data_IF_281667902195
#
_entry.id   IF_281667902195
#
_cell.length_a   1.000
_cell.length_b   1.000
_cell.length_c   1.000
_cell.angle_alpha   90.00
_cell.angle_beta   90.00
_cell.angle_gamma   90.00
#
_symmetry.space_group_name_H-M   'P 1'
#
loop_
_entity.id
_entity.type
_entity.pdbx_description
1 polymer ?
#
# COMPACT_ATOMS: atom_id res chain seq x y z
N UNK A 1 -3.57 10.57 6.60
CA UNK A 1 -4.29 9.53 7.58
C UNK A 1 -4.38 8.40 6.96
N UNK A 2 -3.94 7.00 7.86
CA UNK A 2 -4.04 5.98 6.42
C UNK A 2 -5.57 5.51 6.22
N UNK A 3 -5.94 5.28 5.36
CA UNK A 3 -7.14 4.98 4.56
C UNK A 3 -7.70 3.58 5.31
N UNK A 4 -9.29 3.43 5.68
CA UNK A 4 -9.58 3.09 6.49
C UNK A 4 -9.55 1.48 5.33
N UNK A 5 -9.58 0.13 6.18
CA UNK A 5 -9.13 -1.12 5.52
C UNK A 5 -10.47 -1.88 5.53
N UNK A 6 -11.20 -1.94 4.44
CA UNK A 6 -12.43 -3.27 4.48
C UNK A 6 -11.95 -4.26 3.81
N UNK A 7 -11.98 -5.50 4.78
CA UNK A 7 -11.46 -6.64 3.89
C UNK A 7 -13.23 -7.53 3.67
N UNK A 8 -13.11 -8.25 2.08
CA UNK A 8 -14.30 -8.94 1.99
C UNK A 8 -13.96 -10.46 2.10
N UNK A 9 -14.71 -10.80 2.87
CA UNK A 9 -14.45 -12.36 2.93
C UNK A 9 -15.80 -12.92 2.52
N UNK A 10 -15.81 -14.05 2.60
CA UNK A 10 -17.18 -15.30 2.29
C UNK A 10 -16.41 -16.54 1.63
N UNK A 11 -17.36 -17.50 0.97
CA UNK A 11 -17.05 -18.34 0.20
C UNK A 11 -16.56 -18.17 -1.19
N UNK A 12 -16.22 -18.73 -2.17
CA UNK A 12 -16.28 -18.75 -3.55
C UNK A 12 -17.77 -18.66 -4.22
N UNK A 13 -17.43 -18.21 -5.01
CA UNK A 13 -18.28 -17.74 -6.03
C UNK A 13 -19.53 -17.23 -5.65
N UNK A 14 -19.33 -16.76 -4.44
CA UNK A 14 -20.98 -15.47 -3.78
C UNK A 14 -20.80 -14.30 -4.34
N UNK A 15 -19.77 -14.07 -5.25
CA UNK A 15 -19.52 -12.76 -5.90
C UNK A 15 -19.20 -11.37 -5.37
N UNK A 16 -17.78 -11.72 -4.50
CA UNK A 16 -16.68 -11.02 -3.98
C UNK A 16 -15.99 -9.98 -4.63
N UNK A 17 -15.74 -11.01 -6.25
CA UNK A 17 -14.74 -10.29 -7.22
C UNK A 17 -15.83 -9.20 -8.03
N UNK A 18 -17.28 -9.58 -7.85
CA UNK A 18 -17.82 -8.88 -8.61
C UNK A 18 -18.33 -7.56 -8.18
N UNK A 19 -18.54 -7.66 -6.20
CA UNK A 19 -18.48 -6.51 -5.67
C UNK A 19 -17.33 -5.18 -5.43
N UNK A 20 -16.42 -6.03 -5.56
CA UNK A 20 -15.28 -5.47 -5.38
C UNK A 20 -15.34 -4.56 -6.99
N UNK A 21 -15.18 -5.27 -7.94
CA UNK A 21 -15.25 -4.16 -9.20
C UNK A 21 -16.29 -3.01 -9.20
N UNK A 22 -16.97 -3.36 -8.64
CA UNK A 22 -18.40 -2.34 -8.96
C UNK A 22 -18.47 -1.14 -8.08
N UNK A 23 -17.47 -1.51 -6.93
CA UNK A 23 -17.04 -0.47 -5.79
C UNK A 23 -16.41 0.15 -6.33
N UNK A 24 -15.23 -0.43 -6.72
CA UNK A 24 -13.54 0.53 -7.21
C UNK A 24 -13.68 1.08 -8.91
N UNK A 25 -14.87 0.40 -9.47
CA UNK A 25 -14.91 1.30 -10.92
C UNK A 25 -15.42 2.40 -11.29
N UNK A 26 -15.97 3.23 -9.84
CA UNK A 26 -16.20 4.91 -9.63
C UNK A 26 -15.11 5.56 -9.40
N UNK A 27 -14.24 4.56 -8.66
CA UNK A 27 -12.52 5.19 -8.84
C UNK A 27 -11.99 5.69 -10.25
N UNK A 28 -12.31 4.41 -10.66
CA UNK A 28 -11.11 4.65 -12.13
C UNK A 28 -11.09 5.43 -12.70
N UNK A 29 -12.95 6.07 -12.74
CA UNK A 29 -12.94 7.05 -13.76
C UNK A 29 -12.38 8.57 -13.72
N UNK A 30 -12.10 8.74 -12.18
CA UNK A 30 -11.13 9.99 -11.52
C UNK A 30 -9.89 10.09 -12.01
N UNK A 31 -8.83 8.83 -11.92
CA UNK A 31 -7.48 8.60 -11.80
C UNK A 31 -6.69 8.19 -12.75
N UNK A 32 -5.95 8.82 -13.70
CA UNK A 32 -5.31 8.47 -14.71
C UNK A 32 -4.52 7.31 -14.71
N UNK A 33 -4.46 6.74 -15.58
CA UNK A 33 -3.56 5.23 -15.30
C UNK A 33 -2.37 5.57 -15.21
N UNK A 34 -1.56 4.88 -14.73
CA UNK A 34 -0.24 4.80 -13.89
C UNK A 34 0.24 3.46 -14.55
N UNK A 35 0.71 3.82 -15.99
CA UNK A 35 1.36 2.80 -16.73
C UNK A 35 2.50 2.06 -16.41
N UNK A 36 2.57 0.63 -16.08
CA UNK A 36 3.64 -0.33 -15.82
C UNK A 36 3.67 -0.93 -14.50
N UNK A 37 2.09 -0.89 -13.92
CA UNK A 37 2.02 -1.64 -12.85
C UNK A 37 0.47 -2.52 -12.60
N UNK A 38 0.50 -4.14 -12.73
CA UNK A 38 -0.04 -4.83 -13.33
C UNK A 38 -1.00 -4.91 -11.52
N UNK A 39 -1.89 -4.56 -11.42
CA UNK A 39 -3.15 -4.25 -10.46
C UNK A 39 -3.14 -6.00 -9.95
N UNK A 40 -2.84 -5.50 -8.48
CA UNK A 40 -2.92 -7.02 -7.77
C UNK A 40 -4.72 -6.86 -8.02
N UNK A 41 -5.51 -8.24 -7.96
CA UNK A 41 -6.65 -8.79 -8.51
C UNK A 41 -7.35 -8.60 -6.36
N UNK A 42 -6.21 -8.03 -5.88
CA UNK A 42 -6.52 -8.42 -4.52
C UNK A 42 -6.63 -7.22 -3.80
N UNK A 43 -6.35 -5.62 -4.48
CA UNK A 43 -6.83 -4.92 -3.65
C UNK A 43 -6.78 -3.38 -4.31
N UNK A 44 -8.17 -2.87 -3.65
CA UNK A 44 -8.75 -1.76 -4.90
C UNK A 44 -9.04 -0.52 -4.11
N UNK A 45 -8.70 0.87 -4.25
CA UNK A 45 -8.67 2.06 -3.78
C UNK A 45 -10.42 2.32 -4.10
N UNK A 46 -11.17 2.47 -3.46
CA UNK A 46 -12.69 3.02 -3.40
C UNK A 46 -12.63 4.56 -2.50
N UNK A 47 -13.91 5.05 -3.28
CA UNK A 47 -14.74 6.42 -2.43
C UNK A 47 -15.69 6.27 -2.37
N UNK A 48 -16.50 6.58 -1.28
CA UNK A 48 -17.52 7.29 -1.10
C UNK A 48 -18.09 8.17 -0.61
N UNK A 49 -19.00 8.64 -0.39
CA UNK A 49 -19.56 10.01 -0.16
C UNK A 49 -17.54 11.43 -0.34
N UNK A 50 -17.08 10.96 -0.89
CA UNK A 50 -15.64 11.61 -0.35
C UNK A 50 -14.81 11.02 1.26
N UNK A 51 -15.24 9.72 1.22
CA UNK A 51 -14.54 9.01 2.27
C UNK A 51 -13.66 7.99 1.35
N UNK A 52 -12.37 8.17 1.42
CA UNK A 52 -11.70 7.25 0.53
C UNK A 52 -11.23 5.68 1.61
N UNK A 53 -11.10 4.56 1.13
CA UNK A 53 -10.57 3.86 1.53
C UNK A 53 -10.15 2.46 1.00
N UNK A 54 -9.70 1.83 1.05
CA UNK A 54 -9.05 0.40 0.52
C UNK A 54 -9.85 -0.66 0.61
N UNK A 55 -10.31 -1.69 0.26
CA UNK A 55 -10.97 -2.93 -0.21
C UNK A 55 -10.35 -3.75 -0.59
N UNK A 56 -10.01 -4.63 0.46
CA UNK A 56 -9.13 -6.28 0.16
C UNK A 56 -10.31 -7.56 -0.56
N UNK A 57 -9.90 -7.91 -1.20
CA UNK A 57 -10.63 -9.19 -1.96
C UNK A 57 -9.65 -10.72 -1.42
N UNK A 58 -10.21 -11.24 -0.16
CA UNK A 58 -10.25 -12.17 0.38
C UNK A 58 -9.91 -13.48 -1.11
N UNK A 59 -11.01 -13.39 -1.72
CA UNK A 59 -10.85 -14.21 -2.94
C UNK A 59 -10.07 -14.39 -4.64
N UNK A 60 -9.59 -13.36 -4.15
CA UNK A 60 -8.30 -13.36 -5.95
C UNK A 60 -7.12 -13.74 -5.55
N UNK A 61 -6.78 -14.53 -4.14
CA UNK A 61 -5.41 -15.52 -4.64
C UNK A 61 -5.26 -16.99 -4.51
N UNK A 62 -6.42 -17.14 -5.53
CA UNK A 62 -6.79 -18.49 -6.01
C UNK A 62 -5.52 -18.97 -6.15
N UNK A 63 -5.22 -20.19 -6.23
CA UNK A 63 -4.00 -21.15 -6.59
C UNK A 63 -4.14 -22.56 -6.10
N UNK A 64 -4.74 -23.46 -5.87
CA UNK A 64 -4.63 -24.83 -5.77
C UNK A 64 -6.26 -25.74 -5.77
N UNK A 65 -5.80 -26.89 -6.35
CA UNK A 65 -7.06 -27.85 -6.31
C UNK A 65 -7.03 -28.97 -5.22
N UNK A 66 -7.49 -28.77 -4.01
CA UNK A 66 -8.22 -29.67 -3.22
C UNK A 66 -9.28 -29.46 -2.35
N UNK A 67 -10.30 -30.62 -2.32
CA UNK A 67 -11.51 -29.75 -1.26
C UNK A 67 -11.31 -30.16 -0.08
N UNK A 68 -10.45 -30.48 0.64
CA UNK A 68 -9.96 -30.66 2.12
C UNK A 68 -9.14 -29.42 2.40
N UNK A 69 -8.95 -28.90 1.58
CA UNK A 69 -8.00 -27.60 1.62
C UNK A 69 -8.74 -25.98 1.53
N UNK A 70 -10.28 -26.75 1.26
CA UNK A 70 -10.69 -25.24 1.13
C UNK A 70 -11.53 -24.67 2.19
N UNK A 71 -12.31 -25.43 3.46
CA UNK A 71 -12.90 -24.77 4.43
C UNK A 71 -11.46 -24.25 5.75
N UNK A 72 -10.51 -24.36 5.41
CA UNK A 72 -9.39 -24.08 5.98
C UNK A 72 -8.82 -22.79 5.66
N UNK A 73 -8.33 -22.55 4.24
CA UNK A 73 -8.36 -21.19 4.06
C UNK A 73 -9.35 -20.16 4.08
N UNK A 74 -10.95 -20.33 3.87
CA UNK A 74 -12.13 -19.74 4.38
C UNK A 74 -11.79 -19.38 5.66
N UNK A 75 -11.49 -20.33 6.66
CA UNK A 75 -11.11 -19.67 8.31
C UNK A 75 -10.25 -18.76 8.05
N UNK A 76 -9.24 -19.28 7.65
CA UNK A 76 -7.89 -18.53 7.55
C UNK A 76 -8.17 -16.83 7.05
N UNK A 77 -8.80 -16.82 6.27
CA UNK A 77 -8.99 -15.65 5.32
C UNK A 77 -9.57 -14.92 6.70
N UNK A 78 -11.23 -15.78 7.05
CA UNK A 78 -11.74 -14.56 8.11
C UNK A 78 -10.94 -14.62 9.52
N UNK A 79 -9.79 -15.47 9.92
CA UNK A 79 -9.15 -14.91 11.19
C UNK A 79 -8.29 -13.71 10.35
N UNK A 80 -7.68 -13.82 8.90
CA UNK A 80 -7.04 -12.64 8.67
C UNK A 80 -7.78 -11.07 8.62
N UNK A 81 -8.74 -11.30 7.96
CA UNK A 81 -9.75 -10.08 8.16
C UNK A 81 -9.94 -9.67 9.75
N UNK A 82 -10.53 -10.35 10.35
CA UNK A 82 -10.69 -10.07 11.73
C UNK A 82 -9.68 -9.49 12.53
N UNK A 83 -8.32 -10.23 12.12
CA UNK A 83 -7.11 -9.15 12.86
C UNK A 83 -6.50 -8.09 12.24
N UNK A 84 -6.76 -7.56 11.01
CA UNK A 84 -6.12 -6.69 10.04
C UNK A 84 -7.35 -5.46 9.48
N UNK A 85 -8.33 -5.99 9.08
CA UNK A 85 -9.76 -4.61 8.41
C UNK A 85 -9.55 -4.18 9.86
N UNK A 86 -10.10 -2.79 9.26
CA UNK A 86 -11.30 -2.18 10.53
C UNK A 86 -12.58 -2.23 10.33
N UNK A 87 -12.57 -2.49 9.20
CA UNK A 87 -14.45 -2.97 8.84
C UNK A 87 -14.12 -4.21 8.17
N UNK A 88 -15.48 -5.27 8.23
CA UNK A 88 -15.35 -6.71 7.78
C UNK A 88 -16.24 -6.49 6.75
N UNK A 89 -16.62 -6.52 5.61
CA UNK A 89 -17.48 -7.21 4.94
C UNK A 89 -17.57 -8.56 4.59
N UNK A 90 -18.75 -9.17 4.63
CA UNK A 90 -19.18 -11.02 4.49
C UNK A 90 -20.33 -10.63 3.61
N UNK A 91 -19.71 -11.78 3.00
CA UNK A 91 -20.30 -11.85 1.38
C UNK A 91 -21.36 -13.42 1.68
N UNK A 92 -22.28 -13.80 1.73
CA UNK A 92 -23.02 -14.31 1.36
C UNK A 92 -23.86 -15.10 0.01
N UNK A 93 -24.34 -15.66 -0.41
CA UNK A 93 -24.87 -16.19 -1.26
C UNK A 93 -26.55 -16.25 -0.83
N UNK A 94 -27.46 -15.37 -1.48
CA UNK A 94 -29.16 -15.65 -1.18
C UNK A 94 -29.66 -16.53 -1.98
N UNK A 95 -29.30 -17.09 -3.09
CA UNK A 95 -29.72 -18.18 -3.80
C UNK A 95 -29.59 -19.48 -2.82
N UNK A 96 -28.40 -19.58 -2.37
CA UNK A 96 -28.39 -20.82 -2.08
C UNK A 96 -28.34 -21.06 -0.67
N UNK A 97 -28.49 -19.87 0.08
CA UNK A 97 -29.32 -19.73 1.77
C UNK A 97 -27.74 -20.15 2.65
N UNK A 98 -27.35 -19.82 4.06
CA UNK A 98 -26.94 -20.03 4.88
C UNK A 98 -26.21 -21.07 4.70
N UNK A 99 -25.13 -21.41 5.01
CA UNK A 99 -24.76 -22.66 4.87
C UNK A 99 -23.77 -23.06 6.16
N UNK A 100 -23.43 -24.22 6.66
CA UNK A 100 -22.58 -24.68 7.68
C UNK A 100 -20.93 -23.62 7.84
N UNK A 101 -20.61 -23.63 6.28
CA UNK A 101 -19.51 -23.10 6.29
C UNK A 101 -19.74 -21.31 6.77
N UNK A 102 -20.49 -20.67 6.00
CA UNK A 102 -21.02 -19.59 6.37
C UNK A 102 -21.38 -19.27 7.90
N UNK A 103 -21.56 -20.28 8.71
CA UNK A 103 -22.23 -20.38 10.27
C UNK A 103 -20.38 -20.03 10.77
N UNK A 104 -19.63 -20.87 10.67
CA UNK A 104 -17.91 -21.35 10.80
C UNK A 104 -17.61 -19.55 10.67
N UNK A 105 -17.82 -19.22 9.54
CA UNK A 105 -16.94 -17.72 9.23
C UNK A 105 -17.83 -16.97 10.34
N UNK A 106 -18.94 -16.97 10.54
CA UNK A 106 -19.77 -15.66 11.04
C UNK A 106 -19.12 -15.67 12.60
N UNK A 107 -19.12 -17.44 12.85
CA UNK A 107 -18.83 -17.18 14.51
C UNK A 107 -16.89 -16.73 14.79
N UNK A 108 -16.28 -17.08 13.47
CA UNK A 108 -14.65 -16.29 14.49
C UNK A 108 -15.04 -14.53 13.46
N UNK A 109 -15.80 -14.12 12.71
CA UNK A 109 -15.92 -12.67 12.83
C UNK A 109 -16.96 -12.02 13.85
N UNK A 110 -18.10 -12.48 14.61
CA UNK A 110 -18.40 -12.45 15.57
C UNK A 110 -17.27 -12.25 16.77
N UNK A 111 -16.54 -13.12 17.10
CA UNK A 111 -15.23 -13.23 18.21
C UNK A 111 -13.96 -11.78 17.84
N UNK A 112 -14.58 -11.25 16.47
CA UNK A 112 -12.80 -10.69 16.51
C UNK A 112 -13.23 -8.84 16.96
N UNK A 113 -14.41 -8.91 17.13
CA UNK A 113 -15.18 -7.39 18.02
C UNK A 113 -14.66 -6.24 16.59
N UNK A 114 -14.57 -6.37 15.67
CA UNK A 114 -15.05 -5.32 14.96
C UNK A 114 -16.20 -5.29 14.48
N UNK A 115 -16.55 -4.52 13.53
CA UNK A 115 -17.47 -4.09 12.58
C UNK A 115 -17.75 -5.55 11.36
N UNK A 116 -18.47 -5.87 11.30
CA UNK A 116 -18.75 -6.79 10.42
C UNK A 116 -20.47 -6.39 9.94
N UNK A 117 -19.92 -6.26 8.36
CA UNK A 117 -21.57 -5.63 7.90
C UNK A 117 -22.13 -7.59 6.67
N UNK A 118 -22.91 -8.06 6.90
CA UNK A 118 -23.53 -9.14 5.95
C UNK A 118 -24.33 -8.36 4.99
N UNK A 119 -23.50 -8.57 3.74
CA UNK A 119 -23.83 -8.91 2.52
C UNK A 119 -24.32 -10.17 1.68
N UNK A 120 -25.77 -9.85 1.60
CA UNK A 120 -26.68 -11.32 1.30
C UNK A 120 -26.94 -10.94 -0.68
N UNK A 121 -25.56 -11.42 -1.33
CA UNK A 121 -25.59 -10.70 -2.90
C UNK A 121 -26.61 -11.88 -3.77
N UNK A 122 -26.75 -11.35 -4.64
CA UNK A 122 -27.74 -12.23 -5.66
C UNK A 122 -28.87 -12.99 -5.40
N UNK A 123 -29.49 -11.11 -4.73
CA UNK A 123 -30.66 -10.61 -4.44
C UNK A 123 -31.35 -9.90 -5.49
N UNK A 124 -32.20 -10.11 -6.09
CA UNK A 124 -32.02 -9.31 -7.69
C UNK A 124 -33.20 -8.43 -6.96
N UNK A 125 -34.67 -8.55 -6.25
CA UNK A 125 -35.41 -7.97 -5.68
C UNK A 125 -35.20 -7.42 -4.38
N UNK A 126 -34.47 -6.29 -3.88
CA UNK A 126 -34.21 -6.28 -2.25
C UNK A 126 -35.33 -5.93 -1.50
N UNK A 127 -36.59 -5.92 -2.09
CA UNK A 127 -37.87 -6.34 -1.77
C UNK A 127 -38.63 -7.38 -0.91
N UNK A 128 -37.45 -8.88 -1.33
CA UNK A 128 -37.79 -9.66 -1.04
C UNK A 128 -37.06 -10.34 0.19
N UNK A 129 -37.85 -9.88 1.44
CA UNK A 129 -37.45 -9.97 2.69
C UNK A 129 -37.06 -11.51 2.88
N UNK A 130 -38.11 -12.33 2.28
CA UNK A 130 -37.67 -14.30 2.31
C UNK A 130 -36.13 -15.13 2.20
N UNK A 131 -35.81 -13.97 1.38
CA UNK A 131 -34.69 -14.41 1.36
C UNK A 131 -33.48 -13.89 2.43
N UNK A 132 -33.67 -13.29 2.97
CA UNK A 132 -33.16 -12.53 4.45
C UNK A 132 -32.83 -13.50 5.31
N UNK A 133 -34.23 -14.84 5.78
CA UNK A 133 -34.38 -15.12 6.79
C UNK A 133 -33.54 -16.10 7.33
N UNK A 134 -32.62 -16.88 6.90
CA UNK A 134 -31.55 -17.59 6.76
C UNK A 134 -30.59 -17.33 7.24
N UNK A 135 -30.03 -16.32 7.04
CA UNK A 135 -28.73 -15.29 7.38
C UNK A 135 -28.97 -14.64 9.01
N UNK A 136 -29.99 -14.61 9.09
CA UNK A 136 -30.55 -14.11 10.63
C UNK A 136 -30.02 -15.02 11.49
N UNK A 137 -29.99 -16.18 10.76
CA UNK A 137 -29.13 -17.29 12.08
C UNK A 137 -27.75 -17.39 12.10
N UNK A 138 -26.79 -16.80 11.52
CA UNK A 138 -25.25 -16.18 11.72
C UNK A 138 -25.40 -15.32 12.53
N UNK A 139 -26.09 -14.80 13.58
CA UNK A 139 -26.35 -13.87 14.87
C UNK A 139 -25.42 -12.77 14.30
N UNK A 140 -25.17 -12.28 13.15
CA UNK A 140 -24.81 -10.93 12.64
C UNK A 140 -25.83 -9.85 12.88
N UNK A 141 -25.04 -8.37 12.60
CA UNK A 141 -26.69 -7.91 12.18
C UNK A 141 -27.14 -7.90 11.25
N UNK A 142 -28.27 -6.63 11.11
CA UNK A 142 -28.99 -6.60 9.51
C UNK A 142 -28.40 -7.14 8.53
N UNK A 143 -28.85 -8.14 7.68
CA UNK A 143 -28.45 -8.44 6.28
C UNK A 143 -28.59 -7.48 5.88
N UNK A 144 -27.77 -6.88 4.75
CA UNK A 144 -27.97 -5.83 3.42
C UNK A 144 -28.34 -6.74 2.00
N UNK A 145 -29.68 -7.12 1.51
CA UNK A 145 -29.85 -7.36 0.37
C UNK A 145 -29.36 -6.52 -0.62
N UNK A 146 -28.11 -7.09 -1.77
CA UNK A 146 -27.67 -6.70 -2.73
C UNK A 146 -27.93 -7.21 -3.98
N UNK A 147 -27.60 -7.18 -5.08
CA UNK A 147 -27.30 -7.53 -6.67
C UNK A 147 -25.57 -6.74 -6.72
N UNK A 148 -24.83 -7.40 -6.36
CA UNK A 148 -23.37 -7.07 -7.16
C UNK A 148 -23.62 -6.90 -8.48
N UNK A 149 -23.99 -7.52 -9.15
CA UNK A 149 -24.36 -7.99 -10.76
C UNK A 149 -24.83 -6.32 -11.40
N UNK A 150 -25.90 -6.15 -10.93
CA UNK A 150 -26.75 -5.06 -10.81
C UNK A 150 -26.65 -3.70 -10.18
N UNK A 151 -25.86 -4.18 -8.89
CA UNK A 151 -26.00 -2.47 -7.91
C UNK A 151 -27.07 -2.20 -7.20
N UNK A 152 -27.78 -3.30 -7.26
CA UNK A 152 -29.04 -2.79 -6.15
C UNK A 152 -28.47 -3.16 -5.20
N UNK A 153 -28.91 -2.07 -3.99
CA UNK A 153 -28.64 -2.16 -2.31
C UNK A 153 -27.83 -1.99 -2.18
N UNK A 154 -26.61 -1.99 -2.84
CA UNK A 154 -24.72 -1.44 -2.75
C UNK A 154 -24.69 -0.22 -2.20
N UNK A 155 -25.80 1.04 -2.55
CA UNK A 155 -25.60 2.15 -1.52
C UNK A 155 -25.65 1.99 -0.41
N UNK A 156 -26.71 1.93 -0.11
CA UNK A 156 -26.92 1.50 1.67
C UNK A 156 -26.21 0.61 2.58
N UNK A 157 -25.48 -0.29 1.81
CA UNK A 157 -24.48 -1.24 2.28
C UNK A 157 -22.97 0.16 2.42
N UNK A 158 -23.03 0.53 1.16
CA UNK A 158 -22.01 1.26 1.42
C UNK A 158 -22.19 2.88 2.72
N UNK A 159 -23.60 3.38 2.37
CA UNK A 159 -23.44 4.30 3.79
C UNK A 159 -23.36 3.44 5.04
N UNK A 160 -23.55 2.45 5.31
CA UNK A 160 -23.55 1.70 6.59
C UNK A 160 -22.14 1.83 6.81
N UNK A 161 -21.18 1.52 5.56
CA UNK A 161 -19.60 0.52 6.16
C UNK A 161 -19.08 2.01 6.03
N UNK A 162 -19.32 3.14 5.66
CA UNK A 162 -18.47 4.39 5.83
C UNK A 162 -18.78 4.67 6.95
N UNK A 163 -20.05 4.88 7.46
CA UNK A 163 -20.60 5.08 8.74
C UNK A 163 -19.68 4.60 9.80
N UNK A 164 -19.37 2.84 9.92
CA UNK A 164 -18.21 2.47 10.43
C UNK A 164 -17.07 2.57 10.71
N UNK A 165 -16.37 3.06 9.90
CA UNK A 165 -15.19 3.66 9.96
C UNK A 165 -15.03 4.34 10.83
N UNK A 166 -13.41 4.18 11.86
CA UNK A 166 -12.69 5.23 12.69
C UNK A 166 -13.18 6.53 12.69
N UNK A 167 -13.64 6.76 13.62
CA UNK A 167 -13.46 8.76 13.54
C UNK A 167 -12.23 8.91 13.67
N UNK A 168 -12.55 9.82 12.95
CA UNK A 168 -10.96 10.63 12.37
C UNK A 168 -10.69 11.20 14.17
N UNK A 169 -9.55 10.82 14.45
CA UNK A 169 -9.08 11.29 15.82
C UNK A 169 -8.91 10.07 17.27
N UNK A 170 -8.81 8.99 16.62
CA UNK A 170 -7.59 8.20 17.71
C UNK A 170 -6.55 8.77 17.59
N UNK A 171 -6.07 9.19 19.15
CA UNK A 171 -5.13 9.67 19.54
C UNK A 171 -3.96 9.03 18.95
N UNK A 172 -3.43 10.04 17.83
CA UNK A 172 -1.91 9.68 17.37
C UNK A 172 -1.19 10.62 18.38
N UNK A 173 -0.26 9.52 19.49
CA UNK A 173 0.70 10.01 19.86
C UNK A 173 1.03 10.75 19.53
N UNK A 174 1.77 11.93 19.64
CA UNK A 174 2.36 12.56 19.10
C UNK A 174 3.77 12.63 19.65
N UNK A 175 5.10 11.65 18.73
CA UNK A 175 6.22 11.46 18.75
C UNK A 175 6.84 12.71 18.55
N UNK A 176 6.53 13.76 18.03
CA UNK A 176 6.92 15.13 17.73
C UNK A 176 7.93 14.64 16.12
N UNK A 177 8.65 15.35 16.19
CA UNK A 177 9.67 15.45 14.81
C UNK A 177 10.23 14.36 14.26
N UNK A 178 9.44 13.02 14.35
CA UNK A 178 10.22 11.59 14.03
C UNK A 178 10.01 10.43 13.27
N UNK A 179 10.85 10.83 12.20
CA UNK A 179 10.39 9.81 10.95
C UNK A 179 10.45 8.39 11.13
N UNK A 180 9.43 8.05 10.48
CA UNK A 180 8.46 7.08 10.13
C UNK A 180 8.93 6.16 9.54
N UNK A 181 9.51 4.57 9.93
CA UNK A 181 10.48 3.56 8.41
C UNK A 181 9.11 2.22 8.63
N UNK A 182 8.84 2.40 7.76
CA UNK A 182 8.44 0.83 7.16
C UNK A 182 9.19 -0.19 6.75
N UNK A 183 9.25 -1.24 7.51
CA UNK A 183 10.40 -2.34 6.55
C UNK A 183 9.06 -3.31 5.81
N UNK A 184 9.37 -3.73 5.01
CA UNK A 184 8.50 -3.97 3.79
C UNK A 184 9.12 -4.87 3.29
N UNK A 185 8.72 -6.00 2.43
CA UNK A 185 8.70 -7.27 1.42
C UNK A 185 8.18 -8.23 1.65
N UNK A 186 8.09 -9.15 0.87
CA UNK A 186 7.71 -10.87 0.45
C UNK A 186 8.03 -11.38 2.35
N UNK A 187 7.58 -12.52 2.11
CA UNK A 187 7.62 -13.08 3.85
C UNK A 187 9.28 -14.04 3.32
N UNK A 188 9.46 -14.60 4.42
CA UNK A 188 11.19 -15.10 4.32
C UNK A 188 12.40 -14.51 4.11
N UNK A 189 12.30 -13.26 3.67
CA UNK A 189 13.12 -12.18 3.05
C UNK A 189 14.64 -11.67 4.17
N UNK A 190 13.74 -11.84 5.42
CA UNK A 190 14.71 -11.40 6.35
C UNK A 190 14.18 -10.23 7.73
N UNK A 191 12.92 -9.18 6.62
CA UNK A 191 12.82 -8.25 8.09
C UNK A 191 12.63 -8.35 9.73
N UNK A 192 12.24 -9.76 9.73
CA UNK A 192 12.17 -9.77 11.34
C UNK A 192 13.49 -10.17 11.76
N UNK A 193 14.62 -10.17 11.44
CA UNK A 193 16.21 -10.76 11.36
C UNK A 193 16.63 -8.91 11.39
N UNK A 194 16.43 -8.28 10.14
CA UNK A 194 16.40 -7.20 10.18
C UNK A 194 16.38 -6.05 11.49
N UNK A 195 15.06 -5.83 11.88
CA UNK A 195 14.17 -5.66 12.73
C UNK A 195 15.01 -5.99 13.99
N UNK A 196 15.65 -7.43 14.29
CA UNK A 196 16.08 -7.86 15.20
C UNK A 196 17.54 -7.42 15.52
N UNK A 197 18.07 -7.31 14.35
CA UNK A 197 19.86 -6.43 14.21
C UNK A 197 19.77 -5.00 14.26
N UNK A 198 18.85 -4.23 14.29
CA UNK A 198 18.16 -2.93 14.05
C UNK A 198 18.71 -2.64 15.84
N UNK A 199 17.23 -3.47 16.27
CA UNK A 199 17.16 -2.97 17.83
C UNK A 199 18.51 -3.50 18.65
N UNK A 200 19.11 -5.08 18.23
CA UNK A 200 20.21 -5.04 19.13
C UNK A 200 21.26 -4.17 19.35
N UNK A 201 21.31 -3.31 18.26
CA UNK A 201 22.94 -2.46 17.54
C UNK A 201 22.45 -1.31 18.40
N UNK A 202 21.43 -0.74 17.89
CA UNK A 202 21.63 0.26 18.39
C UNK A 202 20.30 0.50 20.05
N UNK A 203 20.74 1.81 20.25
CA UNK A 203 19.86 2.01 21.96
C UNK A 203 18.27 2.39 21.35
N UNK A 204 17.64 1.12 21.86
CA UNK A 204 16.19 0.84 21.38
C UNK A 204 15.36 1.15 22.47
N UNK A 205 14.73 2.61 22.66
CA UNK A 205 14.21 3.00 23.80
C UNK A 205 12.90 2.14 22.96
N UNK A 206 12.80 0.85 24.01
CA UNK A 206 11.57 0.10 23.79
C UNK A 206 11.12 0.97 24.34
N UNK A 207 9.61 1.54 23.95
CA UNK A 207 8.23 2.44 24.27
C UNK A 207 7.48 1.32 24.55
N UNK A 208 7.12 0.55 25.46
CA UNK A 208 6.49 -0.23 26.26
C UNK A 208 5.70 1.21 26.77
N UNK A 209 4.83 1.55 25.81
CA UNK A 209 3.10 2.68 26.56
C UNK A 209 2.54 1.80 27.01
N UNK A 210 2.49 0.76 27.68
CA UNK A 210 1.33 0.13 27.98
C UNK A 210 -0.29 1.02 28.58
N UNK A 211 -0.84 1.18 27.30
CA UNK A 211 -2.25 2.28 26.99
C UNK A 211 -3.02 1.75 26.47
N UNK A 212 -2.77 1.03 24.85
CA UNK A 212 -3.67 0.71 24.59
C UNK A 212 -4.02 -0.83 24.45
N UNK A 213 -4.77 -1.59 24.61
CA UNK A 213 -4.72 -3.36 24.24
C UNK A 213 -4.93 -3.63 23.31
N UNK A 214 -4.81 -2.97 21.66
CA UNK A 214 -5.41 -3.28 20.93
C UNK A 214 -4.39 -3.21 19.88
N UNK A 215 -3.20 -2.34 19.79
CA UNK A 215 -2.41 -1.72 18.36
C UNK A 215 -0.87 -2.23 18.52
N UNK A 216 -0.06 -2.53 16.90
CA UNK A 216 1.21 -2.75 16.97
C UNK A 216 1.94 -2.41 18.07
N UNK A 217 3.05 -3.07 18.72
CA UNK A 217 4.06 -2.52 19.46
C UNK A 217 5.20 -1.90 18.59
N UNK A 218 5.50 -0.21 18.30
CA UNK A 218 5.90 0.15 17.33
C UNK A 218 7.39 0.20 18.37
N UNK A 219 8.05 0.27 17.27
CA UNK A 219 10.14 0.70 18.13
C UNK A 219 10.22 1.85 17.73
N UNK A 220 10.63 2.53 18.61
CA UNK A 220 11.84 3.70 18.50
C UNK A 220 13.14 3.83 18.63
N UNK A 221 13.91 3.52 17.71
CA UNK A 221 15.40 3.51 17.80
C UNK A 221 16.23 4.70 17.53
N UNK A 222 17.11 5.55 18.45
CA UNK A 222 18.20 6.27 18.79
C UNK A 222 19.59 6.09 18.09
N UNK A 223 19.56 6.91 16.68
CA UNK A 223 20.50 7.07 16.08
C UNK A 223 21.10 8.02 15.63
N UNK A 224 22.92 8.22 16.07
CA UNK A 224 23.53 9.63 16.13
C UNK A 224 22.51 10.97 16.57
N UNK A 225 21.59 10.39 17.65
CA UNK A 225 21.16 11.45 18.22
C UNK A 225 19.90 11.59 17.63
N UNK A 226 19.34 11.66 16.73
CA UNK A 226 18.05 11.39 15.89
C UNK A 226 17.17 9.90 16.17
N UNK A 227 15.83 10.44 16.27
CA UNK A 227 15.06 9.51 16.67
C UNK A 227 14.39 8.92 15.72
N UNK A 228 14.10 7.97 15.28
CA UNK A 228 13.51 6.75 14.53
C UNK A 228 12.01 5.78 14.81
N UNK A 229 11.13 6.20 14.33
CA UNK A 229 10.06 4.94 14.69
C UNK A 229 9.84 4.19 13.32
N UNK A 230 9.92 2.58 13.55
CA UNK A 230 9.73 1.92 13.12
C UNK A 230 8.37 1.36 13.34
N UNK A 231 7.56 1.04 12.07
CA UNK A 231 5.60 1.32 11.93
C UNK A 231 5.83 -0.14 12.08
N UNK A 232 4.87 -0.93 12.64
CA UNK A 232 4.22 -2.04 12.85
C UNK A 232 5.60 -3.28 13.45
N UNK A 233 6.18 -3.07 13.88
CA UNK A 233 6.77 -3.74 14.37
C UNK A 233 6.83 -5.58 15.21
N UNK A 234 5.68 -5.35 15.83
CA UNK A 234 4.62 -6.43 16.56
C UNK A 234 4.60 -7.58 15.86
N UNK A 235 3.98 -7.39 14.81
CA UNK A 235 3.90 -8.94 13.66
C UNK A 235 5.28 -9.29 13.49
N UNK A 236 6.33 -8.79 13.38
CA UNK A 236 7.91 -9.27 13.62
C UNK A 236 8.54 -9.85 14.52
N UNK A 237 8.31 -9.70 15.68
CA UNK A 237 9.01 -10.07 16.96
C UNK A 237 8.25 -11.21 17.31
N UNK A 238 6.89 -11.19 17.32
CA UNK A 238 6.45 -12.45 17.82
C UNK A 238 6.46 -13.63 16.55
N UNK A 239 6.95 -14.62 16.72
CA UNK A 239 7.40 -15.93 15.81
C UNK A 239 5.60 -16.29 16.37
N UNK A 240 5.21 -16.09 15.46
CA UNK A 240 3.51 -16.74 14.99
C UNK A 240 3.64 -18.42 14.27
N UNK A 241 3.39 -19.58 15.61
CA UNK A 241 3.01 -20.53 14.62
C UNK A 241 2.43 -20.51 14.04
N UNK A 242 1.79 -19.97 12.69
CA UNK A 242 0.54 -20.04 11.89
C UNK A 242 1.45 -20.35 10.25
N UNK A 243 1.21 -21.71 10.05
CA UNK A 243 1.39 -22.18 8.82
C UNK A 243 0.08 -21.62 7.59
N UNK A 244 0.76 -21.69 7.00
CA UNK A 244 -0.19 -21.55 5.23
C UNK A 244 -0.76 -20.58 4.82
N UNK A 245 -0.84 -19.58 5.77
CA UNK A 245 -1.41 -17.73 5.09
C UNK A 245 -0.65 -16.88 5.16
N UNK A 246 0.62 -16.99 5.08
CA UNK A 246 1.56 -16.15 5.89
C UNK A 246 1.61 -14.96 4.74
N UNK A 247 1.18 -15.46 3.59
CA UNK A 247 1.08 -14.12 2.36
C UNK A 247 0.31 -12.95 2.53
N UNK A 248 -1.01 -13.19 2.77
CA UNK A 248 -2.17 -12.62 2.92
C UNK A 248 -1.72 -11.46 3.62
N UNK A 249 -1.53 -11.98 5.03
CA UNK A 249 -1.27 -11.54 6.50
C UNK A 249 0.05 -10.40 6.13
N UNK A 250 0.87 -10.82 5.76
CA UNK A 250 2.23 -9.76 5.75
C UNK A 250 1.51 -8.61 4.63
N UNK A 251 0.94 -8.80 3.32
CA UNK A 251 0.68 -7.59 2.57
C UNK A 251 -0.21 -6.65 3.35
N UNK A 252 -1.26 -6.91 3.64
CA UNK A 252 -1.95 -6.05 4.76
C UNK A 252 -1.51 -5.20 5.88
N UNK A 253 -0.51 -5.99 6.42
CA UNK A 253 0.16 -5.36 7.39
C UNK A 253 1.28 -4.38 6.73
N UNK A 254 2.01 -5.09 5.56
CA UNK A 254 2.62 -4.00 4.90
C UNK A 254 2.07 -2.85 4.09
N UNK A 255 0.66 -2.78 3.95
CA UNK A 255 0.01 -1.27 3.23
C UNK A 255 -0.14 -0.62 4.75
N UNK A 256 -0.83 -1.00 5.71
CA UNK A 256 -0.56 -0.24 7.17
C UNK A 256 0.97 0.56 7.34
N UNK A 257 1.99 -0.10 7.39
CA UNK A 257 2.84 0.04 7.38
C UNK A 257 3.71 1.18 6.74
N UNK A 258 3.48 0.93 5.31
CA UNK A 258 3.22 2.05 4.05
C UNK A 258 2.62 3.20 4.50
N UNK A 259 1.04 3.30 4.66
CA UNK A 259 0.53 4.50 4.72
C UNK A 259 1.27 5.34 6.22
N UNK A 260 1.96 4.90 6.90
CA UNK A 260 1.98 5.58 7.95
C UNK A 260 3.53 6.26 8.01
N UNK A 261 4.13 5.31 7.13
CA UNK A 261 5.51 5.32 6.78
C UNK A 261 6.09 7.12 6.07
N UNK A 262 7.41 7.56 6.43
CA UNK A 262 8.06 8.33 5.66
C UNK A 262 8.67 8.00 4.58
N UNK A 263 9.42 6.66 4.86
CA UNK A 263 10.16 5.80 3.99
C UNK A 263 10.47 4.58 4.40
N UNK A 264 10.19 4.15 3.22
CA UNK A 264 10.34 2.57 2.99
C UNK A 264 11.69 1.46 2.69
N UNK A 265 11.82 1.19 3.61
CA UNK A 265 13.16 -0.19 3.48
C UNK A 265 12.53 -1.38 2.85
N UNK A 266 12.55 -1.24 1.60
CA UNK A 266 12.04 -2.56 0.98
C UNK A 266 13.60 -3.81 1.18
N UNK A 267 13.07 -4.90 1.47
CA UNK A 267 14.09 -5.91 1.69
C UNK A 267 13.53 -7.14 0.68
N UNK A 268 14.74 -7.32 0.05
CA UNK A 268 14.63 -8.26 -0.83
C UNK A 268 15.39 -9.46 -0.93
N UNK A 269 15.32 -10.81 -1.16
CA UNK A 269 16.10 -11.86 -1.32
C UNK A 269 16.94 -12.11 -2.32
N UNK A 270 18.02 -11.52 -1.82
CA UNK A 270 19.49 -11.27 -2.87
C UNK A 270 19.80 -12.53 -3.85
N UNK A 271 19.20 -13.98 -3.20
CA UNK A 271 19.34 -15.39 -4.17
C UNK A 271 18.03 -15.61 -5.00
N UNK A 272 16.97 -14.91 -4.64
CA UNK A 272 16.20 -14.96 -5.42
C UNK A 272 15.85 -13.65 -6.45
N UNK A 273 16.84 -12.89 -6.14
CA UNK A 273 16.76 -11.64 -7.18
C UNK A 273 15.00 -10.87 -6.58
N UNK A 274 15.12 -9.79 -7.43
CA UNK A 274 13.34 -9.04 -7.30
C UNK A 274 12.21 -9.95 -8.39
N UNK A 275 11.72 -10.01 -7.43
CA UNK A 275 10.30 -10.71 -8.32
C UNK A 275 9.28 -9.88 -8.70
N UNK A 276 8.07 -10.06 -9.17
CA UNK A 276 7.09 -8.80 -9.49
C UNK A 276 6.21 -9.08 -8.08
N UNK A 277 6.43 -9.39 -7.16
CA UNK A 277 5.46 -8.94 -5.84
C UNK A 277 6.44 -8.13 -4.72
N UNK A 278 7.97 -8.20 -5.23
CA UNK A 278 8.55 -6.98 -4.68
C UNK A 278 8.31 -6.07 -5.78
N UNK A 279 8.68 -5.74 -6.50
CA UNK A 279 7.91 -4.67 -7.54
C UNK A 279 6.35 -3.81 -7.30
N UNK A 280 5.14 -4.83 -6.97
CA UNK A 280 4.27 -4.18 -6.77
C UNK A 280 4.14 -3.78 -4.99
N UNK A 281 4.96 -4.12 -4.25
CA UNK A 281 4.83 -3.50 -2.76
C UNK A 281 6.15 -1.81 -3.05
N UNK A 282 7.11 -2.22 -3.65
CA UNK A 282 7.67 -1.01 -4.25
C UNK A 282 6.39 0.17 -4.85
N UNK A 283 6.24 -0.17 -6.08
CA UNK A 283 4.97 0.72 -6.66
C UNK A 283 3.62 1.46 -5.38
N UNK A 284 3.57 0.49 -4.77
CA UNK A 284 2.20 1.11 -3.69
C UNK A 284 3.26 2.41 -2.78
N UNK A 285 4.32 1.88 -2.41
CA UNK A 285 5.34 3.06 -1.32
C UNK A 285 5.07 3.65 -2.22
N UNK A 286 5.79 3.88 -3.68
CA UNK A 286 6.02 4.93 -4.04
C UNK A 286 4.51 6.38 -4.51
N UNK A 287 3.75 5.36 -4.86
CA UNK A 287 1.80 6.13 -4.68
C UNK A 287 1.34 6.49 -3.41
N UNK A 288 1.83 6.15 -2.35
CA UNK A 288 1.64 6.99 -1.13
C UNK A 288 2.44 8.05 -0.94
N UNK A 289 3.50 7.75 -1.49
CA UNK A 289 4.72 8.96 -1.39
C UNK A 289 6.07 8.77 -0.33
N UNK A 290 5.95 7.50 0.11
CA UNK A 290 7.14 7.17 0.80
C UNK A 290 8.63 7.43 -0.13
N UNK A 291 9.19 7.75 1.05
CA UNK A 291 11.12 7.14 0.51
C UNK A 291 11.13 6.04 0.18
N UNK A 292 11.65 5.75 -0.83
CA UNK A 292 12.17 3.98 -1.04
C UNK A 292 13.93 3.76 -1.16
N UNK A 293 14.24 2.68 0.28
CA UNK A 293 15.41 2.14 -0.27
C UNK A 293 15.26 0.49 -0.09
N UNK A 294 16.09 0.39 -1.56
CA UNK A 294 16.25 -0.99 -1.37
C UNK A 294 17.14 -2.13 -0.77
N UNK A 295 16.91 -2.82 -0.01
CA UNK A 295 18.08 -3.16 1.02
C UNK A 295 17.42 -4.86 0.05
N UNK A 296 19.85 -5.30 -0.49
CA UNK A 296 19.68 -6.70 -0.95
C UNK A 296 20.08 -7.84 0.15
N UNK A 297 19.29 -8.04 0.67
CA UNK A 297 19.21 -8.95 2.06
C UNK A 297 19.64 -10.26 1.51
N UNK A 298 20.29 -11.19 2.75
CA UNK A 298 21.17 -12.09 2.89
C UNK A 298 22.12 -12.70 1.57
N UNK A 299 23.08 -11.09 1.56
CA UNK A 299 24.49 -10.88 0.69
C UNK A 299 25.15 -11.65 1.05
N UNK A 300 25.19 -12.26 2.02
CA UNK A 300 25.90 -13.39 2.92
C UNK A 300 25.96 -14.60 1.89
N UNK A 301 24.93 -15.32 1.25
CA UNK A 301 24.63 -16.15 0.32
C UNK A 301 25.63 -15.97 -1.18
N UNK A 302 25.59 -14.55 -1.74
CA UNK A 302 26.01 -14.32 -2.95
C UNK A 302 27.39 -14.67 -3.02
N UNK A 303 27.68 -15.97 -3.13
CA UNK A 303 29.32 -16.63 -3.05
C UNK A 303 30.30 -16.18 -4.73
N UNK A 304 28.97 -15.99 -5.83
CA UNK A 304 29.68 -16.68 -7.35
C UNK A 304 28.97 -15.20 -7.73
N UNK A 305 30.12 -14.68 -8.83
CA UNK A 305 30.00 -13.01 -9.29
C UNK A 305 28.31 -13.38 -10.44
N UNK A 306 28.36 -14.30 -11.15
CA UNK A 306 27.20 -14.55 -11.79
C UNK A 306 25.80 -13.54 -10.95
N UNK A 307 25.68 -15.14 -10.24
CA UNK A 307 24.36 -14.74 -9.25
C UNK A 307 23.86 -13.09 -8.82
N UNK A 308 25.19 -12.44 -8.35
CA UNK A 308 25.47 -11.25 -7.94
C UNK A 308 25.00 -10.37 -9.09
N UNK A 309 25.40 -10.54 -10.13
CA UNK A 309 25.01 -10.11 -11.61
C UNK A 309 23.67 -9.93 -11.96
N UNK A 310 23.10 -11.45 -11.94
CA UNK A 310 22.09 -11.75 -12.32
C UNK A 310 20.77 -10.79 -11.33
N UNK A 311 21.01 -11.05 -9.62
CA UNK A 311 20.29 -10.38 -8.74
C UNK A 311 20.04 -8.66 -9.34
N UNK A 312 21.16 -8.46 -9.56
CA UNK A 312 21.67 -6.86 -9.66
C UNK A 312 20.37 -6.41 -11.14
N UNK A 313 20.73 -7.09 -12.34
CA UNK A 313 19.84 -6.99 -13.63
C UNK A 313 18.61 -7.29 -13.20
N UNK A 314 18.01 -8.53 -12.53
CA UNK A 314 16.53 -8.21 -12.08
C UNK A 314 15.50 -7.22 -11.09
N UNK A 315 16.70 -6.74 -10.44
CA UNK A 315 16.41 -4.84 -9.60
C UNK A 315 15.94 -4.07 -10.72
N UNK A 316 17.28 -3.93 -11.55
CA UNK A 316 17.36 -2.43 -12.49
C UNK A 316 16.15 -2.61 -13.54
N UNK A 317 15.95 -4.14 -14.00
CA UNK A 317 14.76 -4.17 -14.93
C UNK A 317 13.57 -4.15 -14.21
N UNK A 318 13.18 -4.16 -12.97
CA UNK A 318 11.57 -4.30 -12.36
C UNK A 318 11.85 -2.93 -11.47
N UNK A 319 12.35 -2.44 -11.57
CA UNK A 319 12.31 -1.04 -11.00
C UNK A 319 12.75 0.29 -12.07
N UNK A 320 12.52 -0.33 -13.16
CA UNK A 320 12.75 1.10 -14.43
C UNK A 320 11.77 1.94 -13.88
N UNK A 321 10.74 2.02 -13.41
CA UNK A 321 9.83 2.89 -12.69
C UNK A 321 10.72 3.95 -11.93
N UNK A 322 11.48 3.32 -11.13
CA UNK A 322 12.12 3.90 -9.80
C UNK A 322 13.66 3.71 -9.71
N UNK A 323 14.18 4.16 -10.86
CA UNK A 323 16.29 3.81 -11.11
C UNK A 323 16.30 4.64 -9.79
N UNK A 324 16.02 6.11 -8.98
CA UNK A 324 16.42 6.72 -8.14
C UNK A 324 16.31 6.11 -6.92
N UNK A 325 15.80 4.94 -6.59
CA UNK A 325 15.54 4.69 -5.36
C UNK A 325 17.66 4.09 -4.93
N UNK A 326 17.69 4.18 -4.32
CA UNK A 326 19.08 4.08 -3.61
C UNK A 326 19.12 2.37 -2.80
N UNK A 327 20.48 1.92 -3.59
CA UNK A 327 20.16 0.31 -3.13
C UNK A 327 21.80 -0.13 -2.66
N UNK A 328 21.34 -1.00 -1.43
CA UNK A 328 22.18 -1.40 -0.43
C UNK A 328 21.94 -3.17 -0.40
N UNK A 329 23.58 -3.54 -0.15
CA UNK A 329 23.71 -4.98 -0.22
C UNK A 329 23.89 -4.77 1.50
N UNK A 330 23.07 -6.10 1.71
CA UNK A 330 23.12 -6.17 3.41
C UNK A 330 22.86 -7.79 3.77
N UNK A 331 23.54 -8.16 5.15
CA UNK A 331 23.20 -9.34 5.30
C UNK A 331 22.97 -9.14 7.02
N UNK A 332 21.19 -9.63 7.21
CA UNK A 332 20.53 -8.96 8.42
C UNK A 332 21.23 -10.35 9.18
N UNK A 333 21.68 -11.20 8.96
CA UNK A 333 21.93 -12.07 9.54
C UNK A 333 23.75 -11.92 10.24
N UNK A 334 24.91 -11.40 9.68
CA UNK A 334 26.05 -11.48 9.61
C UNK A 334 25.83 -9.75 10.45
N UNK A 335 25.10 -8.97 10.35
CA UNK A 335 25.36 -7.51 10.17
C UNK A 335 26.06 -6.92 9.32
N UNK A 336 26.38 -7.46 8.12
CA UNK A 336 27.23 -6.86 7.60
C UNK A 336 26.55 -5.59 6.68
N UNK A 337 27.05 -4.50 6.81
CA UNK A 337 26.30 -2.96 6.18
C UNK A 337 24.88 -2.70 6.91
N UNK A 338 24.53 -3.14 7.58
CA UNK A 338 23.58 -2.91 8.51
C UNK A 338 23.59 -1.22 8.78
N UNK A 339 24.65 -1.46 9.32
CA UNK A 339 24.92 0.10 9.85
C UNK A 339 24.55 0.93 8.78
N UNK A 340 24.84 0.92 7.86
CA UNK A 340 24.84 1.87 6.48
C UNK A 340 23.57 2.15 6.09
N UNK A 341 22.77 1.67 6.80
CA UNK A 341 20.94 1.87 6.68
C UNK A 341 20.52 3.39 7.07
N UNK A 342 21.31 3.98 8.11
CA UNK A 342 21.09 4.70 8.68
C UNK A 342 21.75 6.03 8.30
N UNK A 343 22.71 6.15 7.13
CA UNK A 343 23.15 7.09 5.89
C UNK A 343 22.43 7.12 4.80
N UNK A 344 21.39 6.04 4.33
CA UNK A 344 20.53 6.41 3.37
C UNK A 344 19.56 6.66 4.37
N UNK A 345 18.53 6.64 4.93
CA UNK A 345 17.29 7.33 5.35
C UNK A 345 17.79 8.46 5.96
N UNK A 346 18.78 8.94 6.09
CA UNK A 346 18.93 10.25 6.40
C UNK A 346 18.92 11.27 4.89
N UNK A 347 19.94 10.54 4.14
CA UNK A 347 19.65 11.09 2.87
C UNK A 347 18.44 10.99 2.41
N UNK A 348 17.83 10.10 2.59
CA UNK A 348 15.94 10.26 1.78
C UNK A 348 15.78 11.07 2.70
N UNK A 349 15.45 11.81 3.96
CA UNK A 349 14.67 12.20 4.66
C UNK A 349 14.98 13.28 4.34
N UNK A 350 16.48 13.81 3.98
CA UNK A 350 16.60 15.39 3.70
C UNK A 350 16.01 15.32 2.36
N UNK A 351 16.29 14.77 1.52
CA UNK A 351 15.89 14.88 0.09
C UNK A 351 14.60 15.14 -0.16
N UNK A 352 13.59 14.57 0.68
CA UNK A 352 12.10 15.01 0.95
C UNK A 352 11.48 16.00 1.39
N UNK A 353 12.54 16.63 2.29
CA UNK A 353 12.25 17.88 3.23
C UNK A 353 12.93 19.09 1.97
N UNK A 354 13.53 18.47 0.38
CA UNK A 354 13.90 19.55 0.27
C UNK A 354 13.14 20.87 -0.51
N UNK A 355 13.79 21.77 -0.28
CA UNK A 355 12.46 23.24 -1.02
C UNK A 355 13.55 23.90 -2.01
N UNK A 356 12.92 23.26 -3.24
CA UNK A 356 13.94 23.75 -3.93
C UNK A 356 13.17 25.55 -4.58
N UNK A 357 14.05 26.61 -4.43
CA UNK A 357 13.48 27.70 -4.79
C UNK A 357 12.65 28.06 -6.00
N UNK A 358 11.74 28.35 -6.24
CA UNK A 358 11.28 28.96 -7.58
C UNK A 358 12.22 29.84 -8.60
N UNK A 359 12.71 30.57 -8.36
CA UNK A 359 13.76 30.60 -9.54
C UNK A 359 14.63 29.78 -9.85
N UNK A 360 15.33 29.00 -8.98
CA UNK A 360 16.58 27.57 -9.41
C UNK A 360 15.50 26.51 -10.72
N UNK A 361 13.99 26.61 -10.17
CA UNK A 361 13.05 25.77 -10.67
C UNK A 361 13.05 26.27 -12.34
N UNK A 362 12.57 28.03 -12.57
CA UNK A 362 12.57 28.36 -13.64
C UNK A 362 13.59 28.79 -14.53
N UNK A 363 14.86 28.63 -13.91
CA UNK A 363 16.37 28.32 -14.80
C UNK A 363 16.12 27.45 -15.25
N UNK A 364 16.15 26.34 -14.54
CA UNK A 364 16.21 25.06 -15.18
C UNK A 364 14.71 25.03 -16.78
N UNK A 365 13.77 25.45 -16.22
CA UNK A 365 12.64 25.14 -17.17
C UNK A 365 13.08 26.05 -18.57
N UNK A 366 13.91 27.39 -18.16
CA UNK A 366 14.22 28.28 -19.24
C UNK A 366 15.19 27.55 -20.15
N UNK A 367 15.99 26.66 -19.82
CA UNK A 367 17.36 25.78 -20.45
C UNK A 367 16.60 25.09 -20.74
N UNK A 368 15.31 24.17 -20.47
CA UNK A 368 14.84 22.90 -21.05
C UNK A 368 14.34 23.76 -22.61
N UNK A 369 13.87 24.98 -22.43
CA UNK A 369 12.80 25.35 -23.41
C UNK A 369 13.76 25.69 -24.72
N UNK A 370 14.93 26.07 -24.43
CA UNK A 370 16.08 26.64 -25.33
C UNK A 370 16.58 25.23 -25.45
N UNK A 371 16.62 24.55 -25.10
CA UNK A 371 17.38 22.35 -25.77
C UNK A 371 16.32 22.08 -26.66
N UNK A 372 15.12 22.36 -27.09
CA UNK A 372 14.19 22.29 -28.07
C UNK A 372 13.26 20.70 -27.81
N UNK A 373 12.84 20.18 -26.60
CA UNK A 373 12.06 18.97 -26.27
C UNK A 373 10.86 19.47 -26.49
N UNK A 374 9.95 19.71 -27.22
CA UNK A 374 8.94 20.41 -27.67
C UNK A 374 7.94 18.88 -27.87
N UNK A 375 6.49 19.21 -26.81
CA UNK A 375 5.33 17.85 -27.28
C UNK A 375 4.08 18.81 -28.22
N UNK A 376 4.05 18.39 -29.35
CA UNK A 376 3.17 18.72 -30.41
C UNK A 376 2.08 17.38 -30.50
N UNK A 377 0.37 17.86 -30.49
CA UNK A 377 -0.24 17.38 -30.67
C UNK A 377 -1.52 17.91 -31.30
N UNK A 378 -1.91 17.47 -32.80
CA UNK A 378 -3.16 18.40 -32.99
C UNK A 378 -2.78 19.85 -33.48
N UNK A 379 -2.06 20.15 -34.06
CA UNK A 379 -1.12 21.99 -34.04
C UNK A 379 -0.65 21.94 -32.96
N UNK A 380 -1.38 22.04 -31.83
CA UNK A 380 -0.99 22.53 -30.46
C UNK A 380 0.36 22.17 -30.17
N UNK A 381 1.10 22.78 -29.95
CA UNK A 381 2.63 22.88 -28.82
C UNK A 381 2.17 23.24 -27.17
N UNK A 382 3.16 22.11 -26.36
CA UNK A 382 2.78 22.35 -25.12
C UNK A 382 4.02 23.09 -24.93
N UNK A 383 3.65 24.35 -24.01
CA UNK A 383 4.42 25.25 -23.34
C UNK A 383 4.42 25.57 -22.08
N UNK A 384 5.50 25.03 -21.17
CA UNK A 384 5.62 24.90 -19.64
C UNK A 384 5.73 27.10 -19.42
N UNK A 385 5.44 27.48 -19.01
CA UNK A 385 5.38 29.00 -18.69
C UNK A 385 6.61 29.36 -16.89
N UNK A 386 6.26 28.90 -16.54
CA UNK A 386 6.86 28.75 -15.17
C UNK A 386 6.45 27.85 -13.90
N UNK A 387 6.59 26.94 -12.64
CA UNK A 387 6.52 26.46 -12.34
C UNK A 387 6.99 26.57 -10.66
N UNK A 388 6.53 25.99 -9.73
CA UNK A 388 6.86 25.94 -8.03
C UNK A 388 6.96 24.77 -7.61
N UNK A 389 7.18 24.50 -6.33
CA UNK A 389 6.92 23.30 -5.41
C UNK A 389 6.09 23.73 -5.00
N UNK A 390 4.87 23.13 -4.75
CA UNK A 390 3.43 23.35 -4.25
C UNK A 390 3.33 22.37 -2.71
N UNK A 391 4.50 21.35 -2.50
CA UNK A 391 4.04 20.40 -1.52
C UNK A 391 5.69 19.80 -1.35
N UNK A 392 5.57 19.74 -0.16
CA UNK A 392 7.00 18.93 1.02
C UNK A 392 6.38 17.53 1.35
N UNK A 393 7.04 16.38 1.23
CA UNK A 393 7.07 15.02 2.03
C UNK A 393 6.08 14.32 1.36
N UNK A 394 5.70 13.93 0.04
CA UNK A 394 6.90 14.44 -1.07
C UNK A 394 7.28 15.63 -1.84
N UNK A 395 8.26 16.23 -2.36
CA UNK A 395 8.12 17.01 -3.14
C UNK A 395 7.47 17.13 -4.18
N UNK A 396 5.71 18.20 -4.36
CA UNK A 396 5.34 18.29 -5.41
C UNK A 396 5.27 19.79 -6.17
N UNK A 397 6.01 19.29 -7.56
CA UNK A 397 5.72 20.61 -8.79
C UNK A 397 4.62 21.14 -9.33
N UNK A 398 4.13 21.97 -9.43
CA UNK A 398 3.35 22.75 -10.23
C UNK A 398 3.39 23.45 -11.19
N UNK A 399 3.37 22.81 -12.58
CA UNK A 399 4.12 23.58 -13.67
C UNK A 399 2.45 23.88 -14.52
N UNK A 400 2.64 25.49 -14.48
CA UNK A 400 2.06 26.19 -15.31
C UNK A 400 2.05 26.40 -17.03
N UNK A 401 1.07 25.67 -17.19
CA UNK A 401 1.12 25.96 -19.14
C UNK A 401 0.05 25.70 -19.83
N UNK A 402 -0.12 26.18 -21.28
CA UNK A 402 -0.97 26.54 -22.25
C UNK A 402 -1.93 25.45 -22.34
N UNK A 403 -1.52 23.97 -22.45
CA UNK A 403 -2.20 23.03 -22.83
C UNK A 403 -1.61 22.04 -21.55
N UNK A 404 -2.39 21.69 -20.33
CA UNK A 404 -1.93 20.53 -19.35
C UNK A 404 -2.73 19.12 -20.12
N UNK A 405 -3.46 18.95 -20.66
CA UNK A 405 -3.42 18.02 -21.07
C UNK A 405 -2.51 17.30 -22.62
N UNK A 406 -1.30 17.59 -23.13
CA UNK A 406 -0.41 17.25 -24.13
C UNK A 406 0.96 17.10 -23.38
N UNK A 407 0.74 17.00 -21.47
CA UNK A 407 1.98 16.95 -20.94
C UNK A 407 1.02 15.03 -20.15
N UNK A 408 1.64 14.55 -21.41
CA UNK A 408 1.45 13.33 -21.63
C UNK A 408 2.41 12.60 -20.61
N UNK A 409 2.87 11.04 -20.46
CA UNK A 409 3.25 10.41 -19.09
C UNK A 409 4.99 10.54 -19.84
N UNK A 410 5.67 10.54 -21.03
CA UNK A 410 6.81 10.54 -21.65
C UNK A 410 7.14 11.58 -21.41
N UNK A 411 7.00 12.92 -21.55
CA UNK A 411 7.11 14.63 -21.02
C UNK A 411 7.16 14.59 -19.67
N UNK A 412 6.30 13.82 -19.07
CA UNK A 412 5.93 13.71 -16.95
C UNK A 412 7.42 12.97 -16.83
N UNK A 413 7.42 11.91 -17.31
CA UNK A 413 9.10 11.07 -16.97
C UNK A 413 10.07 11.88 -17.29
N UNK A 414 10.30 12.75 -18.72
CA UNK A 414 11.47 13.73 -18.95
C UNK A 414 11.66 14.71 -18.18
N UNK A 415 10.26 15.70 -17.89
CA UNK A 415 10.47 16.38 -16.59
C UNK A 415 11.27 16.02 -15.34
N UNK A 416 10.39 14.96 -15.42
CA UNK A 416 11.30 14.58 -13.70
C UNK A 416 12.71 13.89 -13.68
N UNK A 417 12.83 13.59 -14.66
CA UNK A 417 14.65 13.32 -14.99
C UNK A 417 15.34 14.43 -15.07
N UNK A 418 14.30 16.02 -15.60
CA UNK A 418 15.50 16.87 -15.88
C UNK A 418 15.59 17.40 -13.85
N UNK A 419 14.42 17.13 -13.53
CA UNK A 419 14.47 17.74 -11.94
C UNK A 419 15.60 16.93 -11.05
N UNK A 420 15.72 15.72 -11.54
CA UNK A 420 16.62 14.78 -10.52
C UNK A 420 17.84 14.61 -10.78
N UNK A 421 18.35 15.29 -11.83
CA UNK A 421 19.52 15.91 -12.76
C UNK A 421 19.61 17.06 -11.98
N UNK A 422 19.15 17.98 -11.71
CA UNK A 422 19.53 19.05 -11.33
C UNK A 422 19.22 19.43 -10.04
N UNK A 423 18.62 18.53 -9.34
CA UNK A 423 18.44 18.49 -7.74
C UNK A 423 18.64 17.05 -7.19
N UNK A 424 19.36 17.23 -6.09
CA UNK A 424 19.49 15.84 -4.99
C UNK A 424 17.80 15.47 -5.13
N UNK A 425 17.46 14.52 -5.60
CA UNK A 425 16.06 14.12 -5.28
C UNK A 425 16.42 12.06 -5.15
N UNK A 426 17.13 11.53 -4.63
CA UNK A 426 17.67 10.28 -4.80
C UNK A 426 16.35 10.06 -3.75
N UNK A 427 15.88 8.31 -3.98
CA UNK A 427 15.24 7.84 -2.50
C UNK A 427 13.81 8.58 -2.54
N UNK A 428 13.41 9.69 -3.15
CA UNK A 428 12.08 10.50 -2.98
C UNK A 428 11.54 10.26 -4.46
N UNK A 429 10.03 9.86 -4.18
CA UNK A 429 9.00 9.97 -5.14
C UNK A 429 8.97 11.98 -5.25
N UNK A 430 8.83 11.73 -6.69
CA UNK A 430 8.25 13.44 -6.78
C UNK A 430 6.76 13.40 -7.68
N UNK A 431 5.91 14.30 -7.44
CA UNK A 431 4.63 14.55 -7.63
C UNK A 431 4.48 15.93 -8.87
N UNK A 432 3.87 15.96 -9.97
CA UNK A 432 4.14 16.65 -10.99
C UNK A 432 2.64 16.80 -11.70
N UNK A 433 2.28 18.23 -11.18
CA UNK A 433 0.70 18.59 -11.10
C UNK A 433 0.93 19.73 -12.55
N UNK A 434 0.00 19.72 -13.93
CA UNK A 434 0.18 20.68 -14.55
C UNK A 434 -1.51 21.62 -14.61
N UNK A 435 -0.96 22.83 -15.04
CA UNK A 435 -1.82 23.68 -15.17
C UNK A 435 -2.32 24.60 -15.68
N UNK A 436 -3.45 24.69 -16.18
CA UNK A 436 -3.93 25.70 -17.14
C UNK A 436 -3.38 27.40 -16.65
N UNK A 437 -2.62 28.08 -16.75
CA UNK A 437 -2.81 29.00 -16.56
C UNK A 437 -3.58 29.86 -17.08
N UNK A 438 -4.84 30.58 -16.02
CA UNK A 438 -5.71 31.46 -16.44
C UNK A 438 -5.41 32.41 -16.63
N UNK A 439 -6.05 33.11 -17.90
CA UNK A 439 -5.86 34.71 -18.60
C UNK A 439 -5.97 35.75 -17.98
#
# INVERSE_FOLDING_TARGET
MPKPIVAIVGRPNVGKSTLVNRIAQKHEAIVHESRGVTRDRSYHEADWNGVDFVLIDTGGIESAKSEDVFSSRIRSQALAAADQADVILFVCDGRTGATEEDEAVARILRKSGKPVFLAVNKVDDPSDESALWDFYSLGLDNPYPISALHGTGTGDLLDALVAAFPEEGGAQEDYGDVTNIAIIGRPNVGKSSLVNRICGTDRSIVSDVAGTTRDAVDVVVEHGGERFRLVDTAGMRKRSVVHEDVEYYSMVRGLRAIDEADICLLVIDSAEGMTEQDQKIAAMAIERGCGLVILLNKWDLMDEEQKREDCLMSVERRLDFAPWSPKLRISALTGRSVSKIWAMVDRVRTNRATVIPTAKLNDLLQQLRETGHTVSKDRKRLRVLYGTQTGEKPPVFTFFCNAPELAEDNYRRYLENRLREAFDLEGTPVRLRFRRKDA
#
